data_IF_736058442566
#
_entry.id   IF_736058442566
#
_cell.length_a   1.000
_cell.length_b   1.000
_cell.length_c   1.000
_cell.angle_alpha   90.00
_cell.angle_beta   90.00
_cell.angle_gamma   90.00
#
_symmetry.space_group_name_H-M   'P 1'
#
loop_
_entity.id
_entity.type
_entity.pdbx_description
1 polymer ?
#
# COMPACT_ATOMS: atom_id res chain seq x y z
N UNK A 1 5.42 -13.62 8.90
CA UNK A 1 4.93 -12.48 9.10
C UNK A 1 4.66 -12.12 10.75
N UNK A 2 5.45 -11.78 11.82
CA UNK A 2 4.70 -12.01 13.18
C UNK A 2 4.04 -10.50 13.29
N UNK A 3 2.61 -10.72 13.55
CA UNK A 3 1.79 -9.75 13.83
C UNK A 3 2.32 -8.94 14.99
N UNK A 4 2.65 -7.56 14.48
CA UNK A 4 2.70 -6.52 15.74
C UNK A 4 2.08 -6.80 16.95
N UNK A 5 2.29 -6.50 18.09
CA UNK A 5 1.48 -6.62 19.27
C UNK A 5 0.81 -5.09 19.01
N UNK A 6 -0.45 -5.35 19.11
CA UNK A 6 -1.82 -3.82 19.49
C UNK A 6 -0.46 -2.82 19.99
N UNK A 7 -0.42 -2.17 19.84
CA UNK A 7 -0.21 -0.68 20.90
C UNK A 7 -0.90 -0.55 22.35
N UNK A 8 -1.02 -1.05 22.89
CA UNK A 8 -1.66 -0.12 24.36
C UNK A 8 -1.60 0.76 24.59
N UNK A 9 -2.39 1.44 23.86
CA UNK A 9 -2.38 2.67 24.57
C UNK A 9 -3.90 2.69 25.65
N UNK A 10 -2.86 2.94 26.63
CA UNK A 10 -4.01 2.87 28.02
C UNK A 10 -5.05 4.46 27.82
N UNK A 11 -5.67 4.50 26.85
CA UNK A 11 -6.68 5.37 27.01
C UNK A 11 -7.40 5.64 27.77
N UNK A 12 -7.55 6.56 28.50
CA UNK A 12 -8.98 7.02 29.87
C UNK A 12 -10.18 6.30 29.17
N UNK A 13 -10.74 5.85 30.48
CA UNK A 13 -12.36 5.24 30.02
C UNK A 13 -13.28 6.37 28.84
N UNK A 14 -13.42 5.60 28.08
CA UNK A 14 -14.50 6.02 26.87
C UNK A 14 -13.22 6.87 25.86
N UNK A 15 -12.71 6.09 25.16
CA UNK A 15 -11.54 6.70 23.60
C UNK A 15 -12.32 6.05 22.53
N UNK A 16 -12.25 6.42 21.85
CA UNK A 16 -12.36 5.25 20.56
C UNK A 16 -11.13 4.69 19.95
N UNK A 17 -11.59 3.26 19.75
CA UNK A 17 -10.56 2.37 19.25
C UNK A 17 -10.66 2.35 17.83
N UNK A 18 -9.88 2.84 17.54
CA UNK A 18 -9.41 2.85 15.66
C UNK A 18 -7.49 1.94 15.26
N UNK A 19 -7.50 1.68 14.21
CA UNK A 19 -6.95 0.93 13.26
C UNK A 19 -6.79 2.36 11.98
N UNK A 20 -5.60 2.73 11.91
CA UNK A 20 -5.61 4.53 10.73
C UNK A 20 -5.18 3.87 9.43
N UNK A 21 -3.68 3.13 9.72
CA UNK A 21 -3.14 2.39 8.76
C UNK A 21 -2.92 1.04 8.16
N UNK A 22 -4.68 0.56 7.07
CA UNK A 22 -4.48 -0.74 6.64
C UNK A 22 -4.12 -1.14 5.68
N UNK A 23 -3.77 -2.13 5.11
CA UNK A 23 -3.87 -2.50 3.53
C UNK A 23 -4.67 -4.21 3.61
N UNK A 24 -5.43 -3.72 2.33
CA UNK A 24 -6.31 -5.19 1.61
C UNK A 24 -5.55 -5.54 0.21
N UNK A 25 -6.05 -6.74 -0.11
CA UNK A 25 -5.75 -7.03 -1.31
C UNK A 25 -5.75 -6.31 -2.64
N UNK A 26 -6.25 -4.94 -2.18
CA UNK A 26 -5.70 -3.86 -2.97
C UNK A 26 -4.59 -3.33 -3.33
N UNK A 27 -3.81 -4.45 -2.31
CA UNK A 27 -2.40 -3.73 -2.80
C UNK A 27 -1.71 -4.63 -2.09
N UNK A 28 -1.00 -4.83 -0.75
CA UNK A 28 0.26 -5.80 -0.41
C UNK A 28 -0.38 -6.23 0.98
N UNK A 29 -1.87 -6.21 1.15
CA UNK A 29 -2.62 -7.23 2.55
C UNK A 29 -2.85 -8.30 1.36
N UNK A 30 -3.02 -9.24 2.75
CA UNK A 30 -3.43 -10.44 2.44
C UNK A 30 -4.69 -10.75 2.20
N UNK A 31 -5.83 -9.86 2.86
CA UNK A 31 -7.37 -9.97 3.48
C UNK A 31 -8.24 -8.88 2.45
N UNK A 32 -9.63 -9.74 1.73
CA UNK A 32 -10.29 -8.84 1.53
C UNK A 32 -10.59 -7.50 2.42
N UNK A 33 -11.35 -6.61 1.60
CA UNK A 33 -11.59 -5.38 2.76
C UNK A 33 -12.98 -6.00 3.58
N UNK A 34 -13.68 -6.91 3.01
CA UNK A 34 -15.07 -7.64 3.85
C UNK A 34 -14.01 -8.58 5.16
N UNK A 35 -13.07 -8.95 4.21
CA UNK A 35 -12.50 -9.94 5.91
C UNK A 35 -11.58 -8.87 6.87
N UNK A 36 -11.22 -8.01 6.68
CA UNK A 36 -10.70 -6.57 7.45
C UNK A 36 -11.86 -5.81 8.23
N UNK A 37 -12.99 -5.95 8.02
CA UNK A 37 -13.81 -5.47 8.75
C UNK A 37 -14.44 -6.51 9.41
N UNK A 38 -14.51 -7.81 9.33
CA UNK A 38 -14.63 -8.83 10.30
C UNK A 38 -13.82 -8.84 11.31
N UNK A 39 -12.35 -9.36 10.89
CA UNK A 39 -11.20 -9.11 11.97
C UNK A 39 -11.30 -7.71 12.73
N UNK A 40 -11.58 -6.51 12.12
CA UNK A 40 -11.69 -5.25 12.95
C UNK A 40 -12.96 -5.40 14.30
N UNK A 41 -14.17 -5.73 13.87
CA UNK A 41 -14.96 -5.91 14.64
C UNK A 41 -14.63 -6.53 15.72
N UNK A 42 -14.18 -7.87 15.46
CA UNK A 42 -13.87 -8.94 16.92
C UNK A 42 -12.36 -8.40 17.16
N UNK A 43 -11.27 -7.45 17.03
CA UNK A 43 -10.72 -6.95 17.66
C UNK A 43 -10.98 -5.66 18.57
N UNK A 44 -12.61 -5.45 18.55
CA UNK A 44 -13.34 -4.31 19.12
C UNK A 44 -13.02 -3.16 18.60
N UNK A 45 -12.68 -2.70 17.41
CA UNK A 45 -12.36 -1.26 16.75
C UNK A 45 -13.91 -0.36 17.03
N UNK A 46 -13.81 0.34 16.80
CA UNK A 46 -15.00 0.91 16.57
C UNK A 46 -15.01 2.05 15.53
N UNK A 47 -13.26 2.27 14.09
CA UNK A 47 -13.00 2.72 13.17
C UNK A 47 -12.04 2.20 12.77
N UNK A 48 -11.57 2.53 11.19
CA UNK A 48 -10.79 2.08 10.51
C UNK A 48 -10.15 2.65 9.04
N UNK A 49 -9.54 2.95 8.98
CA UNK A 49 -8.87 3.70 7.49
C UNK A 49 -8.31 2.82 6.78
N UNK A 50 -8.71 2.52 6.04
CA UNK A 50 -8.33 1.67 4.48
C UNK A 50 -7.38 2.24 3.90
N UNK A 51 -6.23 2.36 3.73
CA UNK A 51 -5.07 2.98 2.98
C UNK A 51 -4.24 2.13 2.03
N UNK A 52 -4.47 1.67 1.55
CA UNK A 52 -4.02 0.78 -0.19
C UNK A 52 -3.40 1.58 -0.56
N UNK A 53 -2.07 1.12 -1.07
CA UNK A 53 -0.79 1.89 -1.74
C UNK A 53 -1.35 2.41 -2.81
N UNK A 54 -0.94 3.64 -3.43
CA UNK A 54 -2.09 4.33 -4.29
C UNK A 54 -3.45 3.73 -5.22
N UNK A 55 -3.56 3.47 -3.84
CA UNK A 55 -5.39 2.87 -4.35
C UNK A 55 -6.32 3.27 -3.17
N UNK A 56 -7.48 3.31 -3.42
CA UNK A 56 -9.17 3.84 -2.89
C UNK A 56 -10.05 2.76 -2.96
N UNK A 57 -9.86 1.70 -3.46
CA UNK A 57 -11.21 0.64 -4.07
C UNK A 57 -11.87 0.26 -2.90
N UNK A 58 -10.80 -0.35 -1.99
CA UNK A 58 -11.46 -1.09 -0.97
C UNK A 58 -12.12 -0.80 -0.05
N UNK A 59 -12.30 0.90 0.34
CA UNK A 59 -13.56 1.53 0.87
C UNK A 59 -14.52 1.32 0.20
N UNK A 60 -15.19 1.17 -0.71
CA UNK A 60 -16.26 0.40 -1.29
C UNK A 60 -17.31 -0.36 -1.25
N UNK A 61 -15.82 -1.46 -1.43
CA UNK A 61 -16.39 -2.88 -1.20
C UNK A 61 -16.80 -3.01 0.81
N UNK A 62 -15.91 -2.48 1.50
CA UNK A 62 -16.00 -2.07 2.53
C UNK A 62 -17.22 -1.76 3.22
N UNK A 63 -17.46 -1.08 2.63
CA UNK A 63 -18.95 -0.17 2.88
C UNK A 63 -19.76 -0.90 2.53
N UNK A 64 -20.08 -1.21 1.57
CA UNK A 64 -20.85 -2.00 0.83
C UNK A 64 -21.22 -3.48 1.65
N UNK A 65 -20.24 -3.98 1.73
CA UNK A 65 -20.17 -5.08 2.55
C UNK A 65 -20.87 -4.38 4.17
N UNK A 66 -20.42 -3.65 4.88
CA UNK A 66 -20.55 -2.99 6.40
C UNK A 66 -22.24 -2.72 6.21
N UNK A 67 -22.98 -2.19 5.20
CA UNK A 67 -24.38 -2.40 4.96
C UNK A 67 -25.20 -3.88 4.86
N UNK A 68 -24.63 -4.13 5.08
CA UNK A 68 -25.12 -5.91 6.05
C UNK A 68 -25.11 -5.91 6.96
N UNK A 69 -24.08 -5.84 7.85
CA UNK A 69 -23.56 -5.58 9.61
C UNK A 69 -24.64 -4.70 10.15
N UNK A 70 -25.71 -5.06 11.50
CA UNK A 70 -26.39 -3.91 12.11
C UNK A 70 -25.10 -4.14 13.12
N UNK A 71 -24.26 -2.94 12.72
CA UNK A 71 -23.17 -2.23 13.68
C UNK A 71 -22.89 -0.96 13.57
N UNK A 72 -22.80 -0.82 14.57
CA UNK A 72 -21.93 0.88 14.77
C UNK A 72 -20.31 1.08 14.80
N UNK A 73 -20.13 0.84 13.46
CA UNK A 73 -18.64 0.90 12.79
C UNK A 73 -18.43 1.87 11.35
N UNK A 74 -16.82 2.64 11.72
CA UNK A 74 -16.54 3.77 10.90
C UNK A 74 -15.79 3.12 9.75
N UNK A 75 -15.98 3.44 8.40
CA UNK A 75 -14.66 3.06 7.66
C UNK A 75 -14.63 4.23 7.19
N UNK A 76 -13.17 4.63 7.04
CA UNK A 76 -12.62 5.72 6.43
C UNK A 76 -11.94 5.23 5.27
N UNK A 77 -12.48 6.09 4.08
CA UNK A 77 -11.76 6.14 2.84
C UNK A 77 -10.07 6.94 3.25
N UNK A 78 -9.17 6.13 3.07
CA UNK A 78 -7.88 6.53 2.72
C UNK A 78 -7.03 6.22 1.75
N UNK A 79 -5.78 6.45 1.57
CA UNK A 79 -5.08 6.06 0.31
C UNK A 79 -3.47 5.93 1.13
N UNK A 80 -2.45 5.44 0.60
CA UNK A 80 -1.28 5.77 1.03
C UNK A 80 -0.60 5.96 -0.07
N UNK A 81 -0.36 7.13 -0.55
CA UNK A 81 0.36 7.54 -1.80
C UNK A 81 1.71 7.20 -1.54
N UNK A 82 2.87 6.43 -2.13
CA UNK A 82 4.13 6.48 -2.73
C UNK A 82 4.80 7.65 -2.96
N UNK A 83 5.91 7.98 -2.80
CA UNK A 83 6.16 8.99 -3.24
C UNK A 83 7.92 9.23 -2.99
N UNK A 84 9.05 9.70 -3.70
CA UNK A 84 10.19 9.98 -3.89
C UNK A 84 10.58 10.98 -3.31
N UNK A 85 11.18 11.61 -2.48
CA UNK A 85 12.21 12.47 -2.24
C UNK A 85 13.62 12.80 -2.39
N UNK A 86 14.35 13.27 -3.65
CA UNK A 86 15.84 12.80 -3.47
C UNK A 86 15.94 11.07 -4.07
N UNK A 87 16.65 10.81 -3.13
CA UNK A 87 16.95 9.17 -3.00
C UNK A 87 15.77 8.27 -1.92
N UNK A 88 14.63 8.89 -1.08
CA UNK A 88 14.41 8.44 -0.44
C UNK A 88 12.71 8.50 -0.42
N UNK A 89 12.41 7.04 -0.33
CA UNK A 89 10.82 6.64 -0.89
C UNK A 89 10.30 7.45 1.14
N UNK A 90 9.21 8.17 0.64
CA UNK A 90 8.57 8.87 1.40
C UNK A 90 6.65 8.23 1.39
N UNK A 91 6.18 8.00 2.78
CA UNK A 91 4.85 7.30 2.55
C UNK A 91 3.97 9.08 3.01
N UNK A 92 3.23 9.19 1.77
CA UNK A 92 1.68 9.94 2.46
C UNK A 92 0.26 9.50 2.80
N UNK A 93 -0.08 9.35 3.99
CA UNK A 93 -1.48 8.84 4.30
C UNK A 93 -2.19 9.88 3.81
N UNK A 94 -3.20 9.64 3.02
CA UNK A 94 -4.69 10.53 2.83
C UNK A 94 -5.65 10.42 3.34
N UNK A 95 -6.80 10.60 3.82
CA UNK A 95 -7.98 10.75 4.54
C UNK A 95 -9.13 11.56 4.16
N UNK A 96 -9.85 11.00 3.85
CA UNK A 96 -11.20 11.82 3.26
C UNK A 96 -11.06 12.15 1.94
N UNK A 97 -10.42 12.10 1.31
CA UNK A 97 -10.22 12.55 0.06
C UNK A 97 -11.03 12.44 -0.95
N UNK A 98 -11.83 13.59 -1.25
CA UNK A 98 -12.82 13.66 -2.79
C UNK A 98 -12.22 12.96 -4.25
N UNK A 99 -12.10 12.13 -4.18
CA UNK A 99 -11.57 10.79 -5.12
C UNK A 99 -12.31 11.58 -6.78
N UNK A 100 -13.41 11.89 -6.24
CA UNK A 100 -13.81 12.74 -7.93
C UNK A 100 -13.31 13.85 -8.68
N UNK A 101 -11.94 14.54 -7.89
CA UNK A 101 -11.18 15.39 -8.13
C UNK A 101 -10.28 15.35 -9.28
N UNK A 102 -10.48 15.72 -10.06
CA UNK A 102 -9.40 15.72 -11.54
C UNK A 102 -8.21 15.24 -10.97
N UNK A 103 -7.41 16.03 -10.13
CA UNK A 103 -6.07 15.99 -10.02
C UNK A 103 -5.88 14.73 -9.24
N UNK A 104 -6.57 14.49 -8.08
CA UNK A 104 -6.72 13.41 -7.31
C UNK A 104 -6.99 11.60 -8.64
N UNK A 105 -7.45 12.11 -9.33
CA UNK A 105 -7.82 10.88 -10.46
C UNK A 105 -6.38 11.07 -10.69
N UNK A 106 -5.49 12.02 -11.31
CA UNK A 106 -4.40 11.93 -12.16
C UNK A 106 -3.43 11.28 -11.38
N UNK A 107 -3.48 11.65 -10.08
CA UNK A 107 -2.41 11.11 -9.27
C UNK A 107 -2.51 9.72 -9.24
N UNK A 108 -4.17 9.24 -9.39
CA UNK A 108 -4.07 7.72 -9.50
C UNK A 108 -3.18 6.87 -10.62
N UNK A 109 -3.85 7.62 -11.58
CA UNK A 109 -3.39 6.96 -12.76
C UNK A 109 -1.93 7.44 -12.67
N UNK A 110 -0.97 8.25 -12.26
CA UNK A 110 0.69 8.63 -12.57
C UNK A 110 0.96 7.27 -11.81
N UNK A 111 0.60 6.96 -10.45
CA UNK A 111 0.99 5.73 -9.70
C UNK A 111 0.74 4.34 -10.59
N UNK A 112 -0.07 4.47 -10.54
CA UNK A 112 -0.60 3.05 -11.17
C UNK A 112 0.56 2.42 -12.49
N UNK A 113 0.55 3.61 -13.29
CA UNK A 113 1.57 3.47 -14.29
C UNK A 113 2.86 3.87 -14.05
N UNK A 114 3.19 4.34 -13.21
CA UNK A 114 4.56 3.91 -12.62
C UNK A 114 4.71 2.53 -12.20
N UNK A 115 3.47 2.01 -11.41
CA UNK A 115 4.45 0.59 -10.91
C UNK A 115 3.98 -0.38 -11.89
N UNK A 116 3.42 -0.64 -12.40
CA UNK A 116 2.70 -1.21 -13.99
C UNK A 116 4.84 -1.25 -14.94
N UNK A 117 4.66 0.21 -14.78
CA UNK A 117 6.02 -0.05 -15.69
C UNK A 117 7.39 -0.39 -14.96
N UNK A 118 7.73 0.10 -13.47
CA UNK A 118 8.69 -0.78 -12.59
C UNK A 118 8.81 -2.34 -12.88
N UNK A 119 7.46 -2.71 -12.49
CA UNK A 119 7.62 -4.28 -12.59
C UNK A 119 7.79 -4.78 -13.75
N UNK A 120 7.35 -4.59 -15.05
CA UNK A 120 7.68 -4.84 -16.27
C UNK A 120 9.63 -4.65 -16.26
N UNK A 121 9.97 -3.86 -16.23
CA UNK A 121 11.43 -4.04 -16.60
C UNK A 121 12.05 -4.25 -15.43
N UNK A 122 12.03 -4.46 -14.15
CA UNK A 122 12.15 -5.68 -13.00
C UNK A 122 12.26 -7.21 -13.65
N UNK A 123 10.78 -7.00 -14.30
CA UNK A 123 10.67 -8.62 -14.41
C UNK A 123 11.56 -8.94 -16.07
N UNK A 124 12.02 -7.94 -16.57
CA UNK A 124 13.10 -7.78 -18.13
C UNK A 124 14.30 -8.27 -17.41
N UNK A 125 14.44 -7.15 -16.36
CA UNK A 125 15.97 -7.24 -15.85
C UNK A 125 16.34 -8.35 -15.39
N UNK A 126 15.29 -9.35 -14.50
CA UNK A 126 15.27 -10.81 -13.94
C UNK A 126 15.49 -12.02 -15.36
N UNK A 127 14.40 -11.57 -16.34
CA UNK A 127 14.97 -12.52 -17.05
C UNK A 127 16.47 -12.50 -17.81
N UNK A 128 17.21 -11.32 -17.77
CA UNK A 128 18.54 -10.95 -18.59
C UNK A 128 19.36 -11.19 -17.84
N UNK A 129 19.06 -10.94 -16.84
CA UNK A 129 20.72 -11.44 -15.75
C UNK A 129 20.77 -12.43 -15.05
N UNK A 130 19.59 -12.89 -14.45
CA UNK A 130 19.43 -13.70 -13.31
C UNK A 130 18.89 -15.08 -14.10
N UNK A 131 18.15 -14.97 -15.35
CA UNK A 131 17.49 -16.54 -15.85
C UNK A 131 16.30 -16.73 -15.46
N UNK A 132 15.27 -15.83 -14.57
CA UNK A 132 14.49 -16.12 -14.05
C UNK A 132 13.34 -15.22 -14.50
N UNK A 133 12.40 -16.08 -15.69
CA UNK A 133 11.08 -15.99 -16.84
C UNK A 133 9.65 -15.64 -15.84
N UNK A 134 9.67 -14.43 -15.64
CA UNK A 134 7.92 -14.42 -15.13
C UNK A 134 7.16 -13.63 -15.82
N UNK A 135 5.77 -14.11 -16.10
CA UNK A 135 4.73 -13.21 -16.71
C UNK A 135 4.22 -12.10 -16.06
N UNK A 136 4.41 -11.29 -16.91
CA UNK A 136 3.39 -10.24 -16.04
C UNK A 136 2.15 -10.38 -15.52
N UNK A 137 1.29 -10.96 -16.42
CA UNK A 137 0.19 -11.44 -15.23
C UNK A 137 0.03 -12.35 -14.37
N UNK A 138 1.24 -13.33 -14.12
CA UNK A 138 1.48 -13.77 -13.06
C UNK A 138 1.58 -12.71 -11.82
N UNK A 139 2.60 -11.87 -11.93
CA UNK A 139 2.50 -10.70 -10.97
C UNK A 139 1.08 -10.26 -10.80
N UNK A 140 0.80 -9.76 -11.95
CA UNK A 140 -0.81 -8.62 -11.67
C UNK A 140 -2.38 -9.52 -11.05
N UNK A 141 -2.23 -10.66 -11.42
CA UNK A 141 -3.28 -11.74 -10.83
C UNK A 141 -3.17 -11.60 -9.54
N UNK A 142 -2.04 -11.38 -8.54
CA UNK A 142 -1.83 -11.59 -7.19
C UNK A 142 -2.33 -10.49 -6.45
N UNK A 143 -3.17 -9.34 -7.19
CA UNK A 143 -3.94 -8.49 -6.30
C UNK A 143 -5.07 -8.48 -7.14
N UNK A 144 -5.88 -7.80 -6.55
CA UNK A 144 -7.72 -7.45 -6.88
C UNK A 144 -7.71 -7.12 -8.24
N UNK A 145 -8.60 -6.98 -9.19
CA UNK A 145 -9.28 -5.86 -10.06
C UNK A 145 -8.88 -5.09 -10.05
N UNK A 146 -7.59 -4.11 -10.52
CA UNK A 146 -7.89 -2.73 -10.51
C UNK A 146 -6.61 -2.39 -9.22
N UNK A 147 -6.63 -3.27 -8.66
CA UNK A 147 -5.44 -2.99 -7.50
C UNK A 147 -3.97 -2.77 -8.14
N UNK A 148 -3.38 -2.29 -7.06
CA UNK A 148 -1.64 -1.82 -6.83
C UNK A 148 -1.07 -2.79 -6.67
N UNK A 149 -0.03 -3.29 -7.74
CA UNK A 149 1.10 -4.19 -7.23
C UNK A 149 2.33 -3.57 -7.10
N UNK A 150 2.65 -4.39 -5.74
CA UNK A 150 3.95 -3.47 -4.77
C UNK A 150 5.31 -4.90 -5.07
N UNK A 151 6.16 -4.42 -5.00
CA UNK A 151 7.72 -5.10 -4.89
C UNK A 151 7.02 -6.66 -3.89
N UNK A 152 5.76 -7.02 -3.01
CA UNK A 152 5.73 -8.08 -1.68
C UNK A 152 5.18 -9.17 -3.31
N UNK A 153 4.12 -8.66 -4.23
CA UNK A 153 4.05 -9.56 -5.52
C UNK A 153 5.13 -10.36 -6.37
N UNK A 154 6.27 -8.82 -6.59
CA UNK A 154 7.45 -9.32 -7.40
C UNK A 154 7.98 -11.24 -6.36
N UNK A 155 8.55 -10.39 -5.46
CA UNK A 155 9.14 -11.19 -4.41
C UNK A 155 8.38 -12.49 -4.65
N UNK A 156 7.03 -12.65 -4.16
CA UNK A 156 6.57 -13.41 -4.58
C UNK A 156 6.43 -14.25 -5.43
N UNK A 157 6.10 -13.59 -6.38
CA UNK A 157 6.21 -14.41 -8.23
C UNK A 157 8.18 -15.07 -8.37
N UNK A 158 8.40 -14.31 -8.11
CA UNK A 158 10.15 -14.50 -7.88
C UNK A 158 9.99 -16.08 -7.38
N UNK A 159 9.52 -16.15 -5.96
CA UNK A 159 9.86 -17.65 -5.18
C UNK A 159 8.91 -18.50 -6.04
N UNK A 160 7.67 -18.50 -6.77
CA UNK A 160 6.54 -18.76 -7.22
C UNK A 160 7.43 -19.58 -8.49
N UNK A 161 8.72 -19.07 -9.14
CA UNK A 161 8.90 -19.69 -10.25
C UNK A 161 10.43 -19.95 -10.17
N UNK A 162 10.53 -20.16 -8.37
CA UNK A 162 11.75 -20.76 -8.51
C UNK A 162 13.07 -20.07 -8.00
N UNK A 163 12.91 -19.21 -8.72
CA UNK A 163 14.12 -17.73 -8.24
C UNK A 163 14.89 -17.90 -6.69
N UNK A 164 14.36 -18.33 -5.54
CA UNK A 164 14.61 -18.31 -4.46
C UNK A 164 13.67 -19.22 -3.02
N UNK A 165 13.92 -19.84 -2.29
CA UNK A 165 13.48 -20.90 -1.46
C UNK A 165 12.14 -19.90 -0.24
N UNK A 166 12.41 -18.83 -0.68
CA UNK A 166 11.33 -17.90 0.56
C UNK A 166 11.33 -16.78 -0.55
N UNK A 167 10.05 -15.64 0.16
CA UNK A 167 9.91 -14.40 -0.26
C UNK A 167 10.83 -13.09 0.16
N UNK A 168 11.28 -13.75 1.38
CA UNK A 168 12.03 -13.14 1.86
C UNK A 168 13.49 -12.97 1.90
N UNK A 169 14.06 -14.11 1.14
CA UNK A 169 14.71 -13.88 0.24
C UNK A 169 15.04 -13.59 -1.14
N UNK A 170 13.48 -13.65 -1.37
CA UNK A 170 13.76 -13.08 -3.10
C UNK A 170 13.68 -11.26 -2.92
N UNK A 171 13.14 -11.15 -1.59
CA UNK A 171 13.81 -9.46 -1.08
C UNK A 171 15.17 -8.87 -1.09
N UNK A 172 15.65 -9.95 0.14
CA UNK A 172 17.09 -9.69 0.09
C UNK A 172 18.15 -9.35 -0.92
N UNK A 173 17.55 -10.26 -2.39
CA UNK A 173 18.25 -10.80 -3.47
C UNK A 173 18.26 -9.89 -4.18
N UNK A 174 16.84 -9.11 -4.80
CA UNK A 174 16.02 -8.95 -5.88
C UNK A 174 15.43 -7.63 -5.77
N UNK A 175 14.89 -7.04 -4.40
CA UNK A 175 14.01 -6.22 -4.23
C UNK A 175 14.76 -4.96 -3.49
N UNK A 176 15.97 -5.01 -2.92
CA UNK A 176 16.34 -3.92 -2.17
C UNK A 176 17.28 -3.18 -3.41
N UNK A 177 17.51 -2.21 -2.69
CA UNK A 177 17.69 -0.83 -3.43
C UNK A 177 19.34 -1.40 -4.45
N UNK A 178 19.94 -2.16 -3.94
CA UNK A 178 21.27 -2.65 -4.13
C UNK A 178 21.11 -3.59 -4.99
N UNK A 179 19.74 -4.09 -5.61
CA UNK A 179 20.12 -5.42 -6.37
C UNK A 179 20.17 -4.83 -7.23
N UNK A 180 21.16 -5.60 -8.43
CA UNK A 180 21.78 -5.93 -9.77
C UNK A 180 20.14 -5.35 -10.99
N UNK A 181 18.63 -6.19 -10.25
CA UNK A 181 17.73 -5.86 -10.71
C UNK A 181 16.82 -4.34 -10.28
N UNK A 182 17.55 -4.10 -9.26
CA UNK A 182 16.39 -2.64 -8.91
C UNK A 182 16.13 -1.66 -9.94
N UNK A 183 14.99 -1.36 -10.21
CA UNK A 183 14.50 -0.49 -10.77
C UNK A 183 14.05 1.03 -9.52
N UNK A 184 14.01 1.79 -10.04
CA UNK A 184 13.53 2.67 -9.25
C UNK A 184 12.20 3.27 -9.88
N UNK A 185 11.21 3.62 -8.82
CA UNK A 185 9.59 4.08 -9.62
C UNK A 185 9.73 5.46 -9.57
N UNK A 186 9.92 5.83 -10.77
CA UNK A 186 9.77 7.47 -11.12
C UNK A 186 7.79 7.45 -10.35
N UNK A 187 7.71 8.58 -9.45
CA UNK A 187 6.93 8.86 -9.00
C UNK A 187 6.69 10.19 -8.99
N UNK A 188 5.62 10.90 -7.82
CA UNK A 188 5.27 12.01 -7.67
C UNK A 188 6.29 12.72 -6.15
N UNK A 189 6.35 13.53 -6.22
CA UNK A 189 7.30 13.86 -4.88
C UNK A 189 6.46 13.73 -3.83
N UNK A 190 6.82 14.24 -2.33
CA UNK A 190 5.76 14.27 -1.11
C UNK A 190 5.04 15.16 -0.80
N UNK A 191 5.41 16.46 -1.78
CA UNK A 191 5.00 17.58 -1.39
C UNK A 191 3.66 17.67 -2.59
N UNK A 192 3.87 16.96 -3.46
CA UNK A 192 2.55 16.74 -4.85
C UNK A 192 1.74 16.01 -4.72
N UNK A 193 2.16 15.44 -3.60
CA UNK A 193 1.11 13.96 -3.17
C UNK A 193 0.16 14.66 -1.91
N UNK A 194 1.19 15.46 -0.94
CA UNK A 194 0.26 16.27 -0.12
C UNK A 194 -0.41 17.37 -0.24
N UNK A 195 -0.33 18.68 -1.50
CA UNK A 195 -1.19 19.64 -2.19
C UNK A 195 -2.37 18.94 -2.60
N UNK A 196 -2.34 17.45 -3.59
CA UNK A 196 -3.31 16.76 -4.22
C UNK A 196 -4.45 16.03 -3.14
N UNK A 197 -3.91 15.89 -2.22
CA UNK A 197 -4.59 15.42 -1.03
C UNK A 197 -5.55 16.08 -0.46
N UNK A 198 -4.25 17.61 0.01
CA UNK A 198 -5.35 18.82 0.42
C UNK A 198 -6.34 19.02 -0.41
N UNK A 199 -5.93 19.53 -1.64
CA UNK A 199 -6.59 19.92 -2.34
C UNK A 199 -8.43 19.29 -2.92
N UNK A 200 -7.88 17.90 -2.79
CA UNK A 200 -9.08 17.05 -2.73
C UNK A 200 -9.80 17.22 -0.91
N UNK A 201 -9.39 18.11 -0.45
CA UNK A 201 -10.30 17.88 1.00
C UNK A 201 -9.78 17.33 1.77
N UNK A 202 -9.02 16.29 1.51
CA UNK A 202 -8.31 15.09 2.63
C UNK A 202 -7.43 15.80 3.40
N UNK A 203 -7.17 14.91 4.42
CA UNK A 203 -5.98 14.99 5.18
C UNK A 203 -4.72 13.93 5.28
N UNK A 204 -3.89 15.09 5.11
CA UNK A 204 -2.25 14.42 4.43
C UNK A 204 -1.68 13.95 5.62
N UNK A 205 -1.10 12.84 5.93
CA UNK A 205 0.18 12.55 7.08
C UNK A 205 1.14 12.12 6.31
N UNK A 206 2.09 12.49 7.31
CA UNK A 206 3.61 11.27 6.80
C UNK A 206 3.22 9.84 7.63
N UNK A 207 3.46 8.90 7.05
CA UNK A 207 3.25 7.34 7.23
C UNK A 207 4.77 6.90 8.09
N UNK A 208 4.96 6.35 8.77
CA UNK A 208 6.18 5.74 9.52
C UNK A 208 7.23 6.83 9.53
N UNK A 209 7.00 7.55 10.06
CA UNK A 209 8.24 8.66 9.62
C UNK A 209 9.56 8.24 10.26
N UNK A 210 9.64 7.20 11.48
CA UNK A 210 10.82 6.26 11.39
C UNK A 210 12.15 5.48 10.94
N UNK A 211 11.44 4.99 9.46
CA UNK A 211 11.45 4.14 8.38
C UNK A 211 12.13 5.46 7.34
N UNK A 212 12.13 6.87 7.36
CA UNK A 212 12.24 7.71 6.64
C UNK A 212 13.62 8.33 7.19
N UNK A 213 14.69 7.79 6.69
CA UNK A 213 16.14 7.83 7.39
C UNK A 213 16.83 9.31 7.07
N UNK A 214 15.91 10.45 7.39
CA UNK A 214 15.67 11.94 6.94
C UNK A 214 16.50 12.63 8.20
N UNK A 215 16.28 11.83 8.88
CA UNK A 215 15.92 12.82 10.78
C UNK A 215 17.83 13.26 10.84
N UNK A 216 18.83 12.62 9.96
CA UNK A 216 20.16 13.06 10.48
C UNK A 216 20.68 14.12 9.33
N UNK A 217 19.93 14.15 8.41
CA UNK A 217 20.06 15.25 6.96
C UNK A 217 19.28 16.48 6.74
N UNK A 218 18.17 16.65 7.45
CA UNK A 218 17.31 18.14 7.84
C UNK A 218 17.96 18.78 8.72
#
# INVERSE_FOLDING_TARGET
>A
MKARPALNTTGGKGGVKGDFHIHTYYSDGVFSPEKIVDLSLEAGLQVIALTDHDNVLSYDVATEYLKTKNVDFTVIRGIEVNTLYKDYEVHILGYFPDVTKSDFKNLLKIQQHARIKQTKEILHLLAKKEGIKIAFDDVKNMVAEGGSIGRPHIAKAITNAGGTSSVMEAYSKYIHRASPVYVERKTVTPFDAVEVIYDSGGIPVIAHPYDIDIAEKL
#
